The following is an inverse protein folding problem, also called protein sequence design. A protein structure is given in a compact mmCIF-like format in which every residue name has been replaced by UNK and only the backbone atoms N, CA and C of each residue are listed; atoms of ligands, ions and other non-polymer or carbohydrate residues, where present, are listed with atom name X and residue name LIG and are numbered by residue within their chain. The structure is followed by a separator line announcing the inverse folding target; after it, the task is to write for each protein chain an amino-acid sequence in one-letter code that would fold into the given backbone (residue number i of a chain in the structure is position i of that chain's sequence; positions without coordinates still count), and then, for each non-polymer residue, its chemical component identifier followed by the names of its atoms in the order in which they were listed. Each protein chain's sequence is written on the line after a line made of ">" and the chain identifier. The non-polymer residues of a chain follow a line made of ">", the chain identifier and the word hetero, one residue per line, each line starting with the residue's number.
data_IF_685230551900
#
_entry.id   IF_685230551900
#
_cell.length_a   1.000
_cell.length_b   1.000
_cell.length_c   1.000
_cell.angle_alpha   90.00
_cell.angle_beta   90.00
_cell.angle_gamma   90.00
#
_symmetry.space_group_name_H-M   'P 1'
#
loop_
_entity.id
_entity.type
_entity.pdbx_description
1 polymer ?
#
# COMPACT_ATOMS: atom_id res chain seq x y z
N UNK A 1 -5.35 27.24 -27.57
CA UNK A 1 -5.46 28.09 -26.31
C UNK A 1 -6.73 27.36 -25.50
N UNK A 2 -6.57 26.30 -24.93
CA UNK A 2 -7.62 26.02 -24.10
C UNK A 2 -7.56 25.84 -22.39
N UNK A 3 -8.05 26.28 -22.05
CA UNK A 3 -8.29 26.87 -20.60
C UNK A 3 -7.75 25.81 -19.48
N UNK A 4 -6.38 26.16 -18.91
CA UNK A 4 -5.87 25.39 -17.63
C UNK A 4 -6.58 25.83 -16.19
N UNK A 5 -7.18 25.87 -16.23
CA UNK A 5 -8.39 26.25 -14.60
C UNK A 5 -9.02 25.66 -14.18
N UNK A 6 -8.36 24.33 -13.58
CA UNK A 6 -8.95 23.95 -12.68
C UNK A 6 -7.38 23.76 -11.71
N UNK A 7 -6.79 24.88 -11.11
CA UNK A 7 -5.84 24.48 -10.15
C UNK A 7 -6.65 23.50 -9.33
N UNK A 8 -6.24 22.45 -9.27
CA UNK A 8 -6.20 21.20 -8.20
C UNK A 8 -6.03 22.07 -6.71
N UNK A 9 -6.75 22.24 -5.99
CA UNK A 9 -6.66 22.42 -4.45
C UNK A 9 -4.87 22.67 -3.85
N UNK A 10 -4.56 23.51 -3.77
CA UNK A 10 -3.31 22.99 -2.93
C UNK A 10 -3.07 22.67 -1.89
N UNK A 11 -4.82 22.33 -1.35
CA UNK A 11 -5.16 21.61 -0.17
C UNK A 11 -5.34 20.23 -0.11
N UNK A 12 -4.66 19.26 0.50
CA UNK A 12 -5.10 18.27 0.24
C UNK A 12 -6.06 17.55 0.76
N UNK A 13 -7.16 16.83 0.68
CA UNK A 13 -8.38 16.71 1.50
C UNK A 13 -8.57 15.15 2.05
N UNK A 14 -8.73 15.20 3.14
CA UNK A 14 -8.90 13.83 3.98
C UNK A 14 -10.49 13.53 3.92
N UNK A 15 -10.68 12.23 3.68
CA UNK A 15 -12.18 11.83 3.90
C UNK A 15 -12.54 10.96 4.58
N UNK A 16 -13.28 10.44 5.36
CA UNK A 16 -13.25 8.90 6.28
C UNK A 16 -13.51 7.46 4.77
N UNK A 17 -13.22 6.66 4.93
CA UNK A 17 -12.96 5.30 4.08
C UNK A 17 -13.93 4.12 4.77
N UNK A 18 -14.17 3.28 4.20
CA UNK A 18 -14.99 2.47 4.63
C UNK A 18 -14.09 1.65 4.14
N UNK A 19 -14.49 0.51 5.61
CA UNK A 19 -13.78 -1.05 4.91
C UNK A 19 -14.64 -2.01 5.07
N UNK A 20 -14.52 -2.79 3.86
CA UNK A 20 -15.31 -4.10 3.43
C UNK A 20 -14.75 -5.44 3.81
N UNK A 21 -15.26 -6.39 4.47
CA UNK A 21 -15.68 -7.52 4.36
C UNK A 21 -16.57 -8.58 3.83
N UNK A 22 -15.88 -9.57 2.98
CA UNK A 22 -16.77 -10.59 2.40
C UNK A 22 -17.46 -11.22 3.37
N UNK A 23 -19.48 -11.44 3.19
CA UNK A 23 -20.25 -12.34 4.27
C UNK A 23 -20.94 -13.43 3.71
N UNK A 24 -20.25 -14.89 3.45
CA UNK A 24 -20.47 -15.38 2.25
C UNK A 24 -22.35 -16.06 2.85
N UNK A 25 -22.86 -15.62 3.08
CA UNK A 25 -24.32 -16.27 3.95
C UNK A 25 -24.87 -16.22 2.39
N UNK A 26 -25.85 -17.89 2.94
CA UNK A 26 -26.57 -18.71 1.45
C UNK A 26 -27.38 -17.84 1.07
N UNK A 27 -27.96 -16.53 1.45
CA UNK A 27 -28.99 -16.27 0.56
C UNK A 27 -28.54 -14.98 0.23
N UNK A 28 -26.98 -14.26 0.40
CA UNK A 28 -27.24 -12.60 -0.11
C UNK A 28 -25.57 -13.08 0.60
N UNK A 29 -24.82 -13.42 -0.48
CA UNK A 29 -23.36 -12.97 -0.57
C UNK A 29 -22.83 -11.66 -0.94
N UNK A 30 -22.24 -11.25 0.43
CA UNK A 30 -21.93 -9.55 -0.46
C UNK A 30 -21.19 -9.04 0.71
N UNK A 31 -20.16 -8.00 0.13
CA UNK A 31 -19.49 -7.19 0.49
C UNK A 31 -19.88 -6.38 2.05
N UNK A 32 -19.68 -6.47 2.84
CA UNK A 32 -20.20 -5.61 4.33
C UNK A 32 -19.23 -4.74 4.58
N UNK A 33 -20.00 -3.50 4.71
CA UNK A 33 -19.17 -2.23 5.66
C UNK A 33 -18.84 -2.89 7.09
N UNK A 34 -17.73 -3.06 7.21
CA UNK A 34 -16.93 -3.10 8.87
C UNK A 34 -17.21 -2.18 9.63
N UNK A 35 -17.98 -1.99 10.94
CA UNK A 35 -17.80 -1.25 11.51
C UNK A 35 -16.68 -1.44 12.47
N UNK A 36 -15.83 -0.17 12.66
CA UNK A 36 -14.38 -0.13 13.15
C UNK A 36 -14.49 0.20 14.70
N UNK A 37 -15.31 0.62 14.97
CA UNK A 37 -16.02 1.19 16.40
C UNK A 37 -16.86 -0.25 17.16
N UNK A 38 -16.79 -0.81 18.48
CA UNK A 38 -18.21 -1.28 18.88
C UNK A 38 -17.76 -2.90 19.16
N UNK A 39 -16.85 -3.74 18.10
CA UNK A 39 -16.73 -5.04 18.32
C UNK A 39 -15.60 -5.73 18.53
N UNK A 40 -15.66 -6.13 19.58
CA UNK A 40 -14.46 -7.43 19.86
C UNK A 40 -15.15 -8.79 18.79
N UNK A 41 -14.94 -8.68 17.67
CA UNK A 41 -15.05 -9.95 17.38
C UNK A 41 -14.36 -11.18 17.79
N UNK A 42 -15.09 -12.25 17.92
CA UNK A 42 -14.52 -12.74 18.99
C UNK A 42 -13.40 -14.08 17.64
N UNK A 43 -13.12 -13.46 16.48
CA UNK A 43 -12.10 -14.27 15.42
C UNK A 43 -10.86 -13.12 15.04
N UNK A 44 -10.72 -12.33 15.77
CA UNK A 44 -9.90 -11.42 15.64
C UNK A 44 -8.62 -11.42 16.65
N UNK A 45 -7.56 -11.74 16.51
CA UNK A 45 -6.55 -11.69 17.33
C UNK A 45 -5.69 -10.68 17.06
N UNK A 46 -5.49 -9.76 18.11
CA UNK A 46 -4.57 -8.68 18.03
C UNK A 46 -2.91 -9.28 17.63
N UNK A 47 -2.43 -8.90 16.93
CA UNK A 47 -1.43 -9.61 16.73
C UNK A 47 -0.05 -8.81 16.58
N UNK A 48 0.98 -9.69 17.33
CA UNK A 48 2.55 -9.40 17.52
C UNK A 48 3.31 -8.86 16.59
N UNK A 49 2.79 -9.87 15.35
CA UNK A 49 3.66 -9.34 14.03
C UNK A 49 2.90 -9.38 13.17
N UNK A 50 3.00 -7.94 11.85
CA UNK A 50 2.28 -8.31 11.13
C UNK A 50 2.83 -8.46 9.46
N UNK A 51 2.95 -8.84 8.45
CA UNK A 51 3.95 -9.11 7.11
C UNK A 51 3.01 -7.89 6.25
N UNK A 52 3.97 -7.20 5.99
CA UNK A 52 3.91 -5.83 5.24
C UNK A 52 4.26 -6.21 3.45
N UNK A 53 3.08 -5.72 2.87
CA UNK A 53 3.59 -6.00 1.57
C UNK A 53 3.33 -4.78 0.71
N UNK A 54 3.54 -4.50 -0.19
CA UNK A 54 3.75 -3.10 -1.09
C UNK A 54 3.87 -3.67 -2.79
N UNK A 55 3.28 -3.30 -3.60
CA UNK A 55 3.12 -3.29 -4.90
C UNK A 55 2.75 -2.44 -6.08
N UNK A 56 3.03 -1.78 -6.83
CA UNK A 56 2.71 -1.46 -8.01
C UNK A 56 2.80 -2.86 -8.86
N UNK A 57 1.47 -2.51 -9.85
CA UNK A 57 1.25 -3.15 -10.84
C UNK A 57 0.85 -2.81 -12.16
N UNK A 58 1.10 -2.06 -12.35
CA UNK A 58 1.32 -1.60 -13.46
C UNK A 58 0.48 -1.25 -14.30
N UNK A 59 -0.29 -0.17 -14.35
CA UNK A 59 -1.98 -0.13 -14.58
C UNK A 59 -2.10 0.42 -16.80
N UNK A 60 -0.47 0.86 -16.67
CA UNK A 60 -0.41 0.99 -17.97
C UNK A 60 -0.34 -0.07 -18.96
N UNK A 61 0.60 -1.02 -18.46
CA UNK A 61 0.56 -2.24 -19.78
C UNK A 61 -1.07 -3.12 -20.19
N UNK A 62 -0.44 -3.61 -21.06
CA UNK A 62 -2.25 -4.25 -21.82
C UNK A 62 -2.10 -6.19 -21.14
N UNK A 63 -3.53 -6.41 -20.86
CA UNK A 63 -4.14 -7.55 -20.33
C UNK A 63 -3.54 -7.24 -18.89
N UNK A 64 -4.31 -6.25 -18.21
CA UNK A 64 -4.09 -5.88 -16.97
C UNK A 64 -4.76 -6.39 -15.99
N UNK A 65 -5.65 -7.22 -16.72
CA UNK A 65 -6.93 -8.38 -15.35
C UNK A 65 -5.99 -9.85 -14.76
N UNK A 66 -5.40 -10.05 -16.78
CA UNK A 66 -4.74 -11.66 -16.65
C UNK A 66 -3.09 -11.37 -15.66
N UNK A 67 -2.80 -10.24 -15.99
CA UNK A 67 -1.23 -9.70 -14.90
C UNK A 67 -1.78 -9.79 -13.14
N UNK A 68 -2.83 -9.27 -13.42
CA UNK A 68 -3.52 -8.94 -11.86
C UNK A 68 -3.89 -10.15 -10.95
N UNK A 69 -4.81 -11.09 -12.14
CA UNK A 69 -5.02 -12.50 -11.23
C UNK A 69 -3.43 -13.05 -11.33
N UNK A 70 -2.34 -13.16 -12.00
CA UNK A 70 -0.98 -13.47 -11.76
C UNK A 70 -0.49 -13.17 -10.73
N UNK A 71 -0.30 -11.80 -10.51
CA UNK A 71 -0.06 -11.50 -9.33
C UNK A 71 -0.56 -11.62 -7.86
N UNK A 72 -1.87 -12.13 -7.94
CA UNK A 72 -2.98 -12.12 -6.72
C UNK A 72 -2.50 -13.62 -6.39
N UNK A 73 -2.05 -14.93 -7.28
CA UNK A 73 -2.02 -15.87 -7.21
C UNK A 73 -0.77 -16.09 -6.72
N UNK A 74 0.54 -15.21 -8.12
CA UNK A 74 1.66 -15.47 -6.97
C UNK A 74 2.18 -14.74 -5.52
N UNK A 75 1.00 -13.91 -4.96
CA UNK A 75 1.10 -13.61 -3.14
C UNK A 75 0.65 -14.72 -2.78
N UNK A 76 -0.48 -15.08 -3.02
CA UNK A 76 -1.32 -15.74 -2.14
C UNK A 76 -0.23 -17.81 -2.17
N UNK A 77 0.26 -18.19 -3.85
CA UNK A 77 0.96 -19.54 -3.79
C UNK A 77 2.46 -19.40 -2.82
N UNK A 78 3.08 -18.29 -3.63
CA UNK A 78 4.77 -18.13 -3.49
C UNK A 78 5.13 -17.55 -2.07
N UNK A 79 4.15 -16.36 -2.11
CA UNK A 79 4.80 -15.19 -0.72
C UNK A 79 4.19 -15.77 0.20
N UNK A 80 3.05 -15.90 0.11
CA UNK A 80 2.16 -16.06 1.23
C UNK A 80 2.15 -17.54 1.67
N UNK A 81 2.73 -18.60 0.72
CA UNK A 81 2.28 -20.15 0.63
C UNK A 81 1.36 -20.80 1.15
N UNK A 82 -0.01 -20.53 0.98
CA UNK A 82 -1.03 -20.80 1.23
C UNK A 82 -1.86 -21.30 -0.21
N UNK A 83 -1.92 -22.60 0.49
CA UNK A 83 -3.00 -23.67 -0.50
C UNK A 83 -4.11 -22.90 -0.51
N UNK A 84 -5.09 -23.52 -1.15
CA UNK A 84 -6.81 -23.25 -1.16
C UNK A 84 -7.17 -23.12 0.37
N UNK A 85 -7.99 -22.00 0.45
CA UNK A 85 -8.67 -22.10 1.63
C UNK A 85 -7.61 -21.29 3.06
N UNK A 86 -6.48 -21.95 2.91
CA UNK A 86 -5.62 -21.47 4.08
C UNK A 86 -5.20 -19.97 3.87
N UNK A 87 -5.29 -19.30 5.39
CA UNK A 87 -4.88 -17.95 5.70
C UNK A 87 -3.43 -17.51 5.56
N UNK A 88 -3.46 -16.77 5.13
CA UNK A 88 -1.78 -15.74 5.34
C UNK A 88 -1.56 -15.47 6.35
N UNK A 89 -2.17 -15.24 7.45
CA UNK A 89 -2.16 -15.21 8.72
C UNK A 89 -1.86 -13.65 8.56
N UNK A 90 -1.57 -13.05 9.99
CA UNK A 90 -1.68 -11.43 10.12
C UNK A 90 -0.59 -11.25 9.04
N UNK A 91 -1.26 -10.06 8.11
CA UNK A 91 -0.80 -9.42 6.86
C UNK A 91 -1.70 -8.22 6.37
N UNK A 92 -0.85 -7.37 5.80
CA UNK A 92 -1.50 -5.97 5.08
C UNK A 92 -0.21 -5.59 3.87
N UNK A 93 -1.69 -5.97 2.74
CA UNK A 93 -1.13 -5.85 1.53
C UNK A 93 -1.44 -4.33 0.62
N UNK A 94 -0.27 -3.84 -0.21
CA UNK A 94 -0.87 -2.47 -0.42
C UNK A 94 -0.16 -2.16 -2.12
N UNK A 95 -1.86 -2.40 -2.16
CA UNK A 95 -1.24 -2.12 -3.88
C UNK A 95 -1.39 -0.53 -4.74
N UNK A 96 -0.90 -0.19 -5.53
CA UNK A 96 -0.89 0.88 -6.33
C UNK A 96 -1.48 0.07 -7.75
N UNK A 97 -1.70 1.56 -8.64
CA UNK A 97 -2.13 1.41 -10.15
C UNK A 97 -2.90 0.24 -10.87
N UNK A 98 -4.13 -0.14 -9.45
CA UNK A 98 -5.13 -1.22 -9.51
C UNK A 98 -6.04 -0.28 -10.42
N UNK A 99 -6.49 -1.05 -11.79
CA UNK A 99 -7.76 -0.26 -12.55
C UNK A 99 -8.86 -1.15 -11.73
N UNK A 100 -10.12 -0.32 -12.47
CA UNK A 100 -11.65 -0.63 -11.86
C UNK A 100 -12.09 -2.13 -12.23
N UNK A 101 -11.67 -2.55 -13.27
CA UNK A 101 -11.91 -4.16 -13.39
C UNK A 101 -11.03 -5.10 -12.93
N UNK A 102 -9.91 -4.66 -12.59
CA UNK A 102 -8.76 -5.65 -11.53
C UNK A 102 -8.99 -5.53 -10.25
N UNK A 103 -9.72 -4.46 -9.72
CA UNK A 103 -10.42 -4.07 -8.63
C UNK A 103 -11.90 -5.13 -8.46
N UNK A 104 -12.74 -5.45 -9.62
CA UNK A 104 -14.10 -6.09 -9.92
C UNK A 104 -13.02 -7.39 -9.24
N UNK A 105 -12.28 -8.10 -10.38
CA UNK A 105 -11.65 -9.47 -9.81
C UNK A 105 -11.28 -9.24 -8.42
N UNK A 106 -10.58 -8.63 -7.79
CA UNK A 106 -9.94 -8.68 -6.66
C UNK A 106 -10.94 -8.83 -5.86
N UNK A 107 -12.26 -8.54 -5.67
CA UNK A 107 -13.25 -9.00 -4.73
C UNK A 107 -14.56 -10.31 -5.33
N UNK A 108 -13.90 -11.01 -6.51
CA UNK A 108 -14.18 -11.92 -7.14
C UNK A 108 -13.26 -13.00 -6.18
N UNK A 109 -12.36 -12.55 -6.20
CA UNK A 109 -10.79 -14.14 -5.78
C UNK A 109 -11.96 -14.63 -4.13
N UNK A 110 -11.72 -15.50 -4.46
CA UNK A 110 -11.84 -16.57 -3.22
C UNK A 110 -11.13 -16.64 -2.13
N UNK A 111 -9.86 -16.66 -2.26
CA UNK A 111 -9.11 -16.11 -0.97
C UNK A 111 -9.44 -14.90 -0.48
N UNK A 112 -9.26 -13.73 -1.52
CA UNK A 112 -9.40 -12.10 -1.24
C UNK A 112 -11.12 -11.98 -0.03
N UNK A 113 -11.76 -13.19 -0.66
CA UNK A 113 -13.12 -13.32 0.42
C UNK A 113 -13.25 -13.84 1.24
N UNK A 114 -12.45 -14.70 1.53
CA UNK A 114 -12.33 -15.62 2.58
C UNK A 114 -11.22 -15.05 3.81
N UNK A 115 -10.49 -14.29 3.25
CA UNK A 115 -9.08 -13.98 4.27
C UNK A 115 -8.80 -11.76 4.15
N UNK A 116 -9.65 -11.76 3.46
CA UNK A 116 -9.37 -10.42 4.22
C UNK A 116 -10.54 -9.25 4.16
N UNK A 117 -10.69 -8.06 4.62
CA UNK A 117 -11.52 -6.97 4.73
C UNK A 117 -9.99 -6.00 3.65
N UNK A 118 -10.66 -5.06 2.98
CA UNK A 118 -10.38 -4.48 1.43
C UNK A 118 -10.99 -3.28 1.41
N UNK A 119 -10.33 -1.97 1.46
CA UNK A 119 -10.53 -0.55 0.85
C UNK A 119 -9.61 0.13 -0.04
N UNK A 120 -10.22 0.80 -1.34
CA UNK A 120 -11.71 0.45 -1.27
C UNK A 120 -12.56 -0.49 -2.01
N UNK A 121 -13.80 -0.69 -2.27
CA UNK A 121 -14.69 -1.47 -3.07
C UNK A 121 -14.96 -0.85 -4.20
N UNK A 122 -14.68 0.33 -4.61
CA UNK A 122 -15.20 1.01 -5.19
C UNK A 122 -14.35 1.76 -5.79
N UNK A 123 -14.06 2.02 -7.01
CA UNK A 123 -13.00 2.96 -7.75
C UNK A 123 -13.26 4.27 -8.00
N UNK A 124 -15.01 4.46 -7.59
CA UNK A 124 -15.21 6.11 -7.32
C UNK A 124 -14.59 6.46 -6.19
N UNK A 125 -13.75 6.10 -5.80
CA UNK A 125 -13.45 6.15 -4.30
C UNK A 125 -12.08 7.12 -4.08
N UNK A 126 -11.69 6.32 -5.69
CA UNK A 126 -10.26 6.84 -5.82
C UNK A 126 -10.14 8.75 -6.12
N UNK A 127 -9.79 9.11 -6.44
CA UNK A 127 -9.08 10.96 -6.97
C UNK A 127 -9.27 11.14 -8.30
N UNK A 128 -10.40 12.10 -8.49
CA UNK A 128 -10.19 12.49 -10.01
C UNK A 128 -11.46 12.06 -10.89
N UNK A 129 -12.09 12.91 -11.80
CA UNK A 129 -13.15 12.19 -12.47
C UNK A 129 -12.88 11.06 -13.39
N UNK A 130 -11.97 10.69 -13.96
CA UNK A 130 -11.91 9.33 -14.80
C UNK A 130 -11.51 8.21 -14.19
N UNK A 131 -10.91 8.09 -12.58
CA UNK A 131 -10.66 6.76 -11.63
C UNK A 131 -10.28 5.88 -12.50
N UNK A 132 -9.10 6.05 -13.35
CA UNK A 132 -8.46 4.84 -14.34
C UNK A 132 -7.72 3.94 -13.32
N UNK A 133 -7.06 4.25 -12.37
CA UNK A 133 -6.49 3.87 -11.82
C UNK A 133 -6.37 3.96 -10.46
N UNK A 134 -6.06 3.50 -9.03
CA UNK A 134 -5.59 3.74 -7.67
C UNK A 134 -5.27 2.90 -6.71
N UNK A 135 -5.39 3.33 -5.38
CA UNK A 135 -4.60 2.15 -4.84
C UNK A 135 -5.51 1.47 -4.04
N UNK A 136 -5.29 0.25 -3.44
CA UNK A 136 -6.29 -0.62 -2.78
C UNK A 136 -5.68 -1.34 -1.45
N UNK A 137 -5.99 -1.32 -0.57
CA UNK A 137 -5.65 -2.19 0.83
C UNK A 137 -6.05 -3.15 1.29
N UNK A 138 -6.03 -4.46 1.39
CA UNK A 138 -6.26 -5.50 1.90
C UNK A 138 -5.87 -5.97 3.69
N UNK A 139 -6.41 -5.90 4.29
CA UNK A 139 -6.16 -6.68 5.82
C UNK A 139 -6.68 -7.53 6.12
N UNK A 140 -5.47 -8.90 6.54
CA UNK A 140 -5.80 -10.10 7.17
C UNK A 140 -7.04 -9.60 7.97
N UNK A 141 -8.21 -10.22 7.93
CA UNK A 141 -9.63 -10.34 8.64
C UNK A 141 -9.21 -10.68 10.13
N UNK A 142 -8.06 -11.28 10.99
CA UNK A 142 -8.28 -11.40 11.99
C UNK A 142 -7.36 -10.26 12.41
N UNK A 143 -6.89 -9.33 11.67
CA UNK A 143 -6.03 -8.25 12.48
C UNK A 143 -7.53 -7.13 12.50
N UNK A 144 -6.77 -5.98 13.44
CA UNK A 144 -8.23 -5.06 13.65
C UNK A 144 -7.94 -4.00 13.23
N UNK A 145 -8.56 -2.99 12.54
CA UNK A 145 -8.40 -1.64 12.04
C UNK A 145 -9.48 -1.18 13.28
N UNK A 146 -9.37 0.09 12.96
CA UNK A 146 -9.16 0.96 14.24
C UNK A 146 -9.79 1.98 13.10
N UNK A 147 -9.26 2.68 12.38
CA UNK A 147 -9.44 4.19 11.30
C UNK A 147 -9.41 3.71 10.16
N UNK A 148 -9.95 3.93 9.03
CA UNK A 148 -9.33 3.97 7.63
C UNK A 148 -10.34 5.85 7.13
N UNK A 149 -9.23 6.35 6.45
CA UNK A 149 -9.46 7.79 5.68
C UNK A 149 -8.52 7.28 4.44
N UNK A 150 -9.19 8.21 3.43
CA UNK A 150 -8.51 8.24 2.02
C UNK A 150 -7.62 10.09 2.31
N UNK A 151 -6.67 10.58 1.61
CA UNK A 151 -6.39 11.37 1.79
C UNK A 151 -5.99 11.70 0.11
N UNK A 152 -6.83 12.82 -0.57
CA UNK A 152 -6.62 13.59 -2.05
C UNK A 152 -5.23 14.47 -2.03
N UNK A 153 -4.53 14.18 -2.32
CA UNK A 153 -3.07 15.37 -2.49
C UNK A 153 -3.60 16.23 -3.33
N UNK A 154 -4.00 17.03 -2.70
CA UNK A 154 -3.69 18.84 -3.57
C UNK A 154 -2.78 19.30 -4.39
N UNK A 155 -2.11 18.94 -4.22
CA UNK A 155 -1.00 18.95 -5.13
C UNK A 155 -0.24 17.99 -5.75
N UNK A 156 -0.75 17.70 -7.00
CA UNK A 156 -0.92 16.81 -8.19
C UNK A 156 -0.96 16.79 -9.66
N UNK A 157 -0.69 16.06 -10.48
CA UNK A 157 -1.12 16.35 -11.82
C UNK A 157 -1.37 14.73 -12.07
N UNK A 158 -1.14 14.04 -11.37
CA UNK A 158 -1.67 12.16 -12.03
C UNK A 158 -2.33 11.69 -10.66
N UNK A 159 -3.64 12.56 -9.89
CA UNK A 159 -4.52 12.29 -9.26
C UNK A 159 -3.95 11.19 -8.24
N UNK A 160 -3.09 11.85 -7.57
CA UNK A 160 -2.50 11.16 -6.06
C UNK A 160 -3.43 10.89 -4.86
N UNK A 161 -2.87 9.63 -4.21
CA UNK A 161 -3.90 9.48 -2.82
C UNK A 161 -2.87 8.61 -2.02
N UNK A 162 -3.84 9.12 -1.05
CA UNK A 162 -3.24 7.77 -0.02
C UNK A 162 -4.46 7.41 0.72
N UNK A 163 -4.27 6.04 1.01
CA UNK A 163 -5.07 5.16 2.19
C UNK A 163 -4.53 5.35 3.57
N UNK A 164 -4.99 5.45 4.80
CA UNK A 164 -4.53 5.55 5.91
C UNK A 164 -5.54 5.26 6.60
N UNK A 165 -4.40 3.43 7.05
CA UNK A 165 -5.45 2.70 8.27
C UNK A 165 -4.42 2.89 9.53
N UNK A 166 -5.52 2.48 10.53
CA UNK A 166 -4.41 2.49 11.70
C UNK A 166 -4.61 0.76 12.05
N UNK A 167 -3.80 0.27 11.99
CA UNK A 167 -3.81 -1.51 12.68
C UNK A 167 -3.76 -1.60 14.09
N UNK A 168 -4.58 -2.71 14.79
CA UNK A 168 -4.63 -2.83 16.23
C UNK A 168 -3.43 -4.00 16.37
N UNK A 169 -2.25 -3.77 17.02
CA UNK A 169 -1.15 -4.32 17.36
C UNK A 169 -0.99 -4.90 19.17
N UNK A 170 -0.32 -5.79 19.71
CA UNK A 170 0.19 -6.10 20.75
C UNK A 170 1.64 -5.95 20.88
N UNK A 171 2.06 -5.14 21.66
CA UNK A 171 3.75 -5.78 21.64
C UNK A 171 4.33 -6.90 22.45
N UNK A 172 5.10 -7.25 22.36
CA UNK A 172 5.90 -8.50 23.06
C UNK A 172 5.47 -8.59 24.59
N UNK A 173 5.01 -7.15 25.14
CA UNK A 173 4.92 -7.18 26.59
C UNK A 173 3.44 -6.92 26.92
N UNK A 174 2.61 -7.06 25.82
CA UNK A 174 1.39 -7.05 25.70
C UNK A 174 0.74 -5.88 25.56
N UNK A 175 1.19 -5.03 25.26
CA UNK A 175 0.81 -3.56 25.43
C UNK A 175 0.09 -3.40 24.30
N UNK A 176 -1.23 -3.14 23.51
CA UNK A 176 -1.96 -2.56 23.00
C UNK A 176 -1.19 -1.16 21.95
N UNK A 177 -1.05 -1.54 20.61
CA UNK A 177 -0.55 -0.41 20.47
C UNK A 177 -1.76 0.09 18.36
N UNK A 178 -1.91 0.96 18.18
CA UNK A 178 -1.97 1.15 16.63
C UNK A 178 -0.79 1.62 15.74
N UNK A 179 -0.90 0.90 15.23
CA UNK A 179 0.28 0.64 13.84
C UNK A 179 -0.54 1.79 12.74
N UNK A 180 -0.03 3.28 12.44
CA UNK A 180 -0.72 3.85 11.22
C UNK A 180 -0.18 2.99 10.00
N UNK A 181 -0.63 2.85 9.36
CA UNK A 181 -0.39 1.88 7.63
C UNK A 181 -0.78 3.06 6.90
N UNK A 182 0.24 3.65 6.10
CA UNK A 182 -0.29 4.81 4.71
C UNK A 182 0.21 3.92 2.85
N UNK A 183 -0.53 3.56 2.69
CA UNK A 183 -0.46 2.83 1.40
C UNK A 183 -0.76 4.22 0.12
N UNK A 184 0.45 4.57 -0.21
CA UNK A 184 0.17 5.98 -1.62
C UNK A 184 1.04 5.59 -2.82
N UNK A 185 0.67 6.26 -3.65
CA UNK A 185 1.38 6.14 -4.80
C UNK A 185 2.02 7.98 -5.11
N UNK A 186 3.52 8.38 -4.60
CA UNK A 186 3.36 9.75 -4.90
C UNK A 186 3.29 10.10 -6.68
N UNK A 187 3.83 11.43 -6.33
CA UNK A 187 3.83 12.18 -7.60
C UNK A 187 4.82 11.50 -8.79
N UNK A 188 4.63 10.91 -9.81
CA UNK A 188 5.36 10.53 -11.07
C UNK A 188 6.54 11.56 -11.87
N UNK A 189 6.99 10.88 -12.64
CA UNK A 189 7.97 11.78 -13.52
C UNK A 189 9.22 12.59 -13.03
N UNK A 190 9.90 12.94 -13.79
CA UNK A 190 10.94 13.95 -12.93
C UNK A 190 10.57 15.20 -12.46
N UNK A 191 9.66 15.74 -13.17
CA UNK A 191 8.87 16.96 -13.73
C UNK A 191 8.32 17.43 -11.98
N UNK A 192 7.46 15.77 -11.68
CA UNK A 192 6.82 15.98 -10.55
C UNK A 192 7.05 16.06 -9.43
N UNK A 193 8.77 16.26 -9.58
CA UNK A 193 9.46 16.19 -7.44
C UNK A 193 8.79 17.17 -7.18
N UNK A 194 8.48 18.38 -7.20
CA UNK A 194 7.92 19.67 -6.02
C UNK A 194 6.62 19.36 -5.34
N UNK A 195 5.94 18.10 -6.13
CA UNK A 195 4.72 17.51 -5.92
C UNK A 195 4.94 16.64 -5.15
N UNK A 196 5.99 15.50 -5.52
CA UNK A 196 6.26 14.19 -4.48
C UNK A 196 6.76 14.74 -3.11
N UNK A 197 7.61 15.29 -3.42
CA UNK A 197 8.39 16.23 -2.20
C UNK A 197 7.13 16.61 -1.00
N UNK A 198 6.60 17.46 -1.64
CA UNK A 198 5.24 18.28 -1.07
C UNK A 198 4.53 16.72 -0.18
N UNK A 199 3.97 15.72 -0.90
CA UNK A 199 3.03 14.34 -1.07
C UNK A 199 3.76 13.45 0.51
N UNK A 200 5.53 13.53 0.20
CA UNK A 200 5.89 12.91 1.77
C UNK A 200 6.04 13.75 2.77
N UNK A 201 6.44 14.93 2.43
CA UNK A 201 6.21 15.73 3.72
C UNK A 201 4.56 15.42 4.33
N UNK A 202 4.18 15.24 3.61
CA UNK A 202 2.28 14.88 3.96
C UNK A 202 1.71 13.72 4.80
N UNK A 203 2.72 12.66 3.94
CA UNK A 203 2.81 11.51 4.82
C UNK A 203 4.06 11.43 6.23
N UNK A 204 4.66 12.57 6.28
CA UNK A 204 5.00 12.33 7.63
C UNK A 204 4.33 12.76 8.63
N UNK A 205 3.48 13.92 8.05
CA UNK A 205 2.61 14.91 8.89
C UNK A 205 1.54 13.57 9.10
N UNK A 206 0.96 12.47 8.24
CA UNK A 206 0.13 12.01 8.83
C UNK A 206 0.48 10.41 9.56
N UNK A 207 2.13 10.36 9.32
CA UNK A 207 2.56 9.40 10.83
C UNK A 207 2.57 10.21 11.93
N UNK A 208 2.99 11.49 11.99
CA UNK A 208 3.28 12.11 13.48
C UNK A 208 1.85 12.30 13.92
N UNK A 209 0.88 12.07 13.62
CA UNK A 209 -0.56 12.05 14.28
C UNK A 209 -0.93 10.75 14.89
N UNK A 210 -0.01 9.95 14.84
CA UNK A 210 -0.25 8.82 15.37
C UNK A 210 0.56 8.64 16.53
N UNK A 211 0.11 8.55 17.47
CA UNK A 211 0.75 8.25 19.07
C UNK A 211 1.85 7.27 19.00
N UNK A 212 1.70 6.29 18.49
CA UNK A 212 2.76 4.86 18.28
C UNK A 212 3.76 5.17 17.23
N UNK A 213 3.51 6.26 16.15
CA UNK A 213 4.10 6.37 15.09
C UNK A 213 3.50 5.02 13.87
N UNK A 214 4.06 4.68 12.80
CA UNK A 214 3.92 3.94 11.85
C UNK A 214 4.63 3.81 10.63
N UNK A 215 3.96 3.42 9.49
CA UNK A 215 4.63 4.06 8.37
C UNK A 215 4.08 3.94 6.93
N UNK A 216 4.92 4.11 6.02
CA UNK A 216 4.24 4.65 4.74
C UNK A 216 5.22 3.61 3.69
N UNK A 217 4.34 2.94 3.08
CA UNK A 217 5.09 2.31 1.82
C UNK A 217 4.12 2.13 0.65
N UNK A 218 4.88 1.84 -0.24
CA UNK A 218 4.05 2.17 -2.02
C UNK A 218 5.53 2.30 -3.07
N UNK A 219 4.94 2.54 -4.12
CA UNK A 219 5.53 3.50 -4.88
C UNK A 219 5.60 4.69 -4.80
N UNK A 220 6.88 5.35 -4.27
CA UNK A 220 7.33 6.71 -3.74
C UNK A 220 7.82 7.65 -5.04
N UNK A 221 8.06 7.33 -6.13
CA UNK A 221 8.55 7.28 -7.08
C UNK A 221 10.15 7.86 -6.40
N UNK A 222 11.15 6.92 -5.36
CA UNK A 222 11.96 7.63 -5.34
C UNK A 222 13.12 7.68 -5.52
N UNK A 223 13.53 8.23 -7.03
CA UNK A 223 14.56 8.65 -7.78
C UNK A 223 15.24 9.92 -7.69
N UNK A 224 14.54 10.90 -7.13
CA UNK A 224 15.05 11.91 -6.90
C UNK A 224 16.48 12.32 -5.79
N UNK A 225 17.43 12.66 -6.37
CA UNK A 225 18.71 12.83 -6.11
C UNK A 225 19.13 13.45 -4.41
N UNK A 226 17.66 14.19 -4.14
CA UNK A 226 17.61 14.58 -2.66
C UNK A 226 16.37 14.15 -2.12
N UNK A 227 16.44 12.52 -2.45
CA UNK A 227 14.78 12.16 -2.15
C UNK A 227 15.70 11.59 -0.42
N UNK A 228 16.90 11.38 -0.08
CA UNK A 228 17.25 10.63 0.98
C UNK A 228 17.54 11.97 2.34
N UNK A 229 18.32 13.06 1.55
CA UNK A 229 18.19 14.47 2.18
C UNK A 229 16.58 14.74 3.08
N UNK A 230 15.19 14.73 2.14
CA UNK A 230 13.84 14.94 2.23
C UNK A 230 13.38 13.70 3.80
N UNK A 231 14.21 12.32 3.85
CA UNK A 231 13.27 11.74 4.62
C UNK A 231 14.11 11.86 6.03
N UNK A 232 15.69 12.15 5.91
CA UNK A 232 16.27 13.18 6.97
C UNK A 232 15.69 14.15 7.60
N UNK A 233 15.28 14.84 6.48
CA UNK A 233 14.84 16.31 6.89
C UNK A 233 12.98 15.81 7.82
N UNK A 234 12.21 15.03 6.74
CA UNK A 234 11.07 14.40 8.01
C UNK A 234 11.21 13.25 8.98
N UNK A 235 12.29 13.08 9.46
CA UNK A 235 12.53 12.00 10.82
C UNK A 235 12.03 11.20 10.16
N UNK A 236 11.90 10.58 9.07
CA UNK A 236 12.15 8.92 8.08
C UNK A 236 12.75 8.01 7.97
N UNK A 237 12.86 7.02 8.50
CA UNK A 237 13.75 6.12 8.45
C UNK A 237 13.35 4.57 7.58
N UNK A 238 14.14 4.42 6.58
CA UNK A 238 14.03 3.74 5.46
C UNK A 238 14.60 2.58 5.90
N UNK A 239 13.64 1.38 5.77
CA UNK A 239 13.41 0.01 6.28
C UNK A 239 14.57 -0.65 5.55
N UNK A 240 15.18 -0.29 4.26
CA UNK A 240 16.33 -0.65 3.24
C UNK A 240 17.48 0.03 3.49
N UNK A 241 17.67 1.02 4.48
CA UNK A 241 18.57 1.47 4.60
C UNK A 241 20.58 1.13 4.32
N UNK A 242 19.82 -0.49 5.32
CA UNK A 242 21.33 -0.96 5.04
C UNK A 242 21.51 -2.32 3.87
N UNK A 243 20.44 -1.99 2.91
CA UNK A 243 20.87 -2.57 1.34
C UNK A 243 21.56 -2.13 0.76
N UNK A 244 22.67 -2.62 -0.15
CA UNK A 244 23.36 -2.05 -1.48
C UNK A 244 22.27 -1.30 -2.79
N UNK A 245 22.74 -0.12 -2.83
CA UNK A 245 21.47 0.54 -3.73
C UNK A 245 21.32 -1.06 -5.18
N UNK A 246 21.91 -1.57 -5.54
CA UNK A 246 21.32 -2.50 -7.08
C UNK A 246 20.42 -3.32 -6.14
N UNK A 247 21.12 -4.33 -5.41
CA UNK A 247 19.86 -5.27 -4.74
C UNK A 247 18.62 -4.46 -3.81
N UNK A 248 18.48 -2.82 -3.92
CA UNK A 248 17.60 -2.29 -3.06
C UNK A 248 16.46 -1.37 -4.66
N UNK A 249 17.01 -2.06 -6.14
CA UNK A 249 16.48 -1.54 -6.90
C UNK A 249 15.33 -2.18 -6.90
N UNK A 250 13.61 -1.63 -7.17
CA UNK A 250 12.38 -1.76 -7.80
C UNK A 250 12.00 -1.69 -8.92
N UNK A 251 12.53 -0.91 -9.39
CA UNK A 251 12.39 -0.66 -11.07
C UNK A 251 13.42 -0.72 -11.91
N UNK A 252 12.87 -0.70 -13.15
CA UNK A 252 13.99 -0.80 -14.41
C UNK A 252 14.54 -2.28 -14.86
N UNK A 253 14.75 -3.13 -14.61
CA UNK A 253 14.58 -4.47 -14.52
C UNK A 253 14.14 -5.15 -15.61
N UNK A 254 12.38 -5.23 -15.52
CA UNK A 254 11.52 -5.77 -16.46
C UNK A 254 10.91 -4.51 -16.73
N UNK A 255 9.50 -4.56 -17.73
CA UNK A 255 8.68 -3.94 -18.46
C UNK A 255 8.94 -3.30 -19.42
N UNK A 256 8.99 -2.53 -20.51
CA UNK A 256 9.22 -1.71 -21.64
C UNK A 256 9.62 -0.24 -21.30
N UNK A 257 9.84 0.34 -19.68
CA UNK A 257 10.70 1.39 -19.38
C UNK A 257 12.09 0.96 -19.12
N UNK A 258 12.52 0.01 -19.05
CA UNK A 258 13.92 -0.42 -18.58
C UNK A 258 15.07 0.13 -19.61
N UNK A 259 14.93 0.33 -20.99
CA UNK A 259 15.54 0.63 -21.79
C UNK A 259 15.79 2.73 -21.86
N UNK A 260 14.33 3.42 -21.48
CA UNK A 260 14.74 4.61 -21.45
C UNK A 260 14.89 5.51 -20.12
N UNK A 261 14.85 4.82 -18.81
CA UNK A 261 14.86 5.30 -17.98
C UNK A 261 15.93 4.90 -17.43
N UNK A 262 16.80 5.04 -16.41
CA UNK A 262 17.59 4.40 -15.38
C UNK A 262 16.86 3.71 -14.45
N UNK A 263 17.52 2.17 -13.91
CA UNK A 263 17.11 1.40 -13.09
C UNK A 263 16.95 2.31 -11.58
N UNK A 264 16.19 2.08 -10.76
CA UNK A 264 15.65 2.93 -9.58
C UNK A 264 14.93 2.05 -8.36
N UNK A 265 15.12 3.05 -7.13
CA UNK A 265 14.54 2.23 -5.82
C UNK A 265 13.23 3.46 -6.12
N UNK A 266 12.26 3.26 -6.49
CA UNK A 266 11.74 3.75 -6.50
C UNK A 266 10.62 3.17 -5.69
N UNK A 267 10.48 1.99 -4.93
CA UNK A 267 8.93 1.55 -3.94
C UNK A 267 10.03 1.60 -2.93
N UNK A 268 9.57 1.81 -1.74
CA UNK A 268 10.15 1.70 -0.02
C UNK A 268 9.42 1.59 0.76
N UNK A 269 9.37 1.17 2.02
CA UNK A 269 8.78 0.94 3.24
C UNK A 269 9.19 1.93 4.43
N UNK A 270 8.89 3.36 4.66
CA UNK A 270 9.46 4.44 5.72
C UNK A 270 8.78 4.04 6.46
N UNK A 271 9.54 4.37 7.71
CA UNK A 271 9.37 4.23 8.90
C UNK A 271 9.33 5.69 10.09
N UNK A 272 8.10 5.79 10.80
CA UNK A 272 8.37 7.18 11.58
C UNK A 272 7.57 6.80 13.05
N UNK A 273 8.86 7.37 14.28
CA UNK A 273 8.60 6.56 15.30
C UNK A 273 8.76 8.35 16.45
N UNK A 274 7.26 8.08 17.24
CA UNK A 274 7.34 9.48 18.27
C UNK A 274 8.87 9.56 19.07
N UNK A 275 9.33 10.74 18.98
CA UNK A 275 10.60 10.89 20.31
C UNK A 275 11.28 9.44 20.48
N UNK A 276 11.86 8.89 19.12
CA UNK A 276 12.82 7.99 19.38
C UNK A 276 12.16 6.59 20.19
N UNK A 277 11.29 6.67 20.34
CA UNK A 277 10.45 5.68 21.31
C UNK A 277 9.89 4.35 20.43
N UNK A 278 11.23 3.49 19.89
CA UNK A 278 10.62 2.79 18.73
C UNK A 278 9.27 1.45 19.53
N UNK A 279 8.41 1.43 18.22
CA UNK A 279 6.98 0.79 18.74
C UNK A 279 7.31 -0.05 17.65
N UNK A 280 7.47 -0.48 16.65
CA UNK A 280 7.18 -1.47 15.47
C UNK A 280 8.86 -1.24 15.17
N UNK A 281 9.44 -2.60 15.50
CA UNK A 281 10.68 -2.68 14.40
C UNK A 281 10.30 -3.32 12.86
N UNK A 282 10.70 -3.03 11.84
CA UNK A 282 10.09 -3.63 10.51
C UNK A 282 11.71 -4.06 10.07
N UNK A 283 11.59 -5.33 9.41
CA UNK A 283 13.31 -6.05 8.82
C UNK A 283 13.15 -5.08 7.52
N UNK A 284 14.95 -5.36 6.89
CA UNK A 284 14.84 -5.35 5.68
C UNK A 284 13.99 -5.72 4.78
N UNK A 285 13.24 -4.89 4.10
CA UNK A 285 12.33 -5.79 2.48
C UNK A 285 12.89 -6.65 1.40
N UNK A 286 12.32 -7.56 1.17
CA UNK A 286 12.44 -8.67 0.14
C UNK A 286 11.70 -7.87 -0.81
N UNK A 287 12.64 -8.12 -1.78
CA UNK A 287 12.09 -8.12 -3.22
C UNK A 287 11.02 -9.48 -3.40
N UNK A 288 9.86 -9.49 -3.95
CA UNK A 288 9.11 -9.96 -4.73
C UNK A 288 8.63 -9.80 -5.88
N UNK A 289 8.36 -10.70 -7.07
CA UNK A 289 7.29 -10.30 -8.42
C UNK A 289 8.58 -10.31 -9.46
N UNK A 290 9.90 -10.71 -9.10
CA UNK A 290 11.37 -10.60 -9.61
C UNK A 290 11.16 -12.03 -10.62
N UNK A 291 11.06 -12.04 -11.84
CA UNK A 291 11.00 -12.45 -12.90
C UNK A 291 9.71 -13.04 -13.45
N UNK A 292 8.43 -12.36 -12.23
CA UNK A 292 7.16 -13.12 -12.78
C UNK A 292 6.32 -12.87 -14.33
N UNK A 293 5.80 -13.45 -14.88
CA UNK A 293 5.48 -13.06 -16.24
C UNK A 293 4.10 -13.89 -16.21
N UNK A 294 2.86 -13.59 -16.77
CA UNK A 294 1.85 -13.29 -17.38
C UNK A 294 1.68 -14.24 -18.91
N UNK A 295 1.94 -15.34 -19.28
CA UNK A 295 1.85 -15.19 -20.56
C UNK A 295 3.52 -14.26 -21.34
N UNK A 296 3.89 -13.81 -22.38
CA UNK A 296 4.86 -13.25 -22.55
C UNK A 296 4.82 -12.12 -21.96
N UNK A 297 3.90 -10.65 -20.89
CA UNK A 297 4.00 -9.98 -20.48
C UNK A 297 4.89 -10.15 -18.93
N UNK A 298 5.23 -9.30 -18.76
CA UNK A 298 5.59 -8.77 -16.99
C UNK A 298 4.92 -8.67 -16.50
N UNK A 299 4.05 -9.32 -15.17
CA UNK A 299 3.34 -8.78 -14.55
C UNK A 299 2.79 -7.94 -13.76
N UNK A 300 4.17 -6.98 -13.61
CA UNK A 300 4.42 -5.68 -13.52
C UNK A 300 6.13 -5.19 -13.83
N UNK A 301 6.26 -4.33 -14.24
CA UNK A 301 7.23 -3.42 -14.17
C UNK A 301 8.11 -2.94 -13.23
N UNK A 302 7.22 -3.11 -12.04
CA UNK A 302 7.78 -3.26 -10.59
C UNK A 302 8.59 -4.41 -10.05
N UNK A 303 9.17 -4.57 -9.06
CA UNK A 303 9.48 -5.53 -8.14
C UNK A 303 8.42 -5.20 -7.13
N UNK A 304 7.38 -6.15 -6.04
CA UNK A 304 6.89 -5.87 -5.16
C UNK A 304 7.72 -6.04 -3.84
N UNK A 305 7.55 -5.59 -2.47
CA UNK A 305 8.46 -5.46 -1.48
C UNK A 305 8.04 -6.06 -0.03
N UNK A 306 8.31 -7.09 0.61
CA UNK A 306 7.50 -7.62 1.54
C UNK A 306 8.38 -7.28 2.55
N UNK A 307 8.28 -7.24 3.79
CA UNK A 307 8.73 -7.01 5.10
C UNK A 307 7.87 -7.62 6.23
N UNK A 308 8.19 -7.93 7.37
CA UNK A 308 7.99 -8.09 8.37
C UNK A 308 7.94 -7.17 9.53
N UNK A 309 6.94 -6.93 10.27
CA UNK A 309 6.67 -5.70 11.53
C UNK A 309 6.09 -6.07 12.35
N UNK A 310 7.01 -6.35 13.48
CA UNK A 310 7.06 -6.26 14.95
C UNK A 310 6.29 -5.13 15.89
N UNK A 311 5.56 -5.40 16.93
CA UNK A 311 5.10 -4.29 17.85
C UNK A 311 6.01 -4.64 18.75
N UNK A 312 7.23 -3.60 19.45
CA UNK A 312 7.72 -3.59 20.14
C UNK A 312 7.30 -2.77 21.46
N UNK A 313 7.88 -3.17 22.16
CA UNK A 313 7.80 -2.41 24.07
C UNK A 313 6.70 -2.48 23.68
#
# INVERSE_FOLDING_TARGET
>A
MTDRSSIAPDKSITKPLKVYRFRPNHHDAQWKHLKLHGESTKHMSTPVQLRLVTWNLDFSADHAVERFNTALEYLQFDVFKCDDGQSPGPCCILLQEVRPECLKELLNTDWVRDHFAVTPVDSAKWPGPHYQYGNVTLVERTVPIREAQIVFYGRTEHERSAIVLDLRMVSTRGFKRNLRVVNTHLESMATGRPNRLHQLKECAVLLRHSSTGGIVAGDLNAFDQDFDDALLSLELVDAASELDDEDAFTWGEQGGGASEFPRSRMDRMLSYTPAGKTRFDITPPQKIGKGLQCGELWVSDHFGLEATLTAVR
#
